data_IF_806931005862
#
_entry.id   IF_806931005862
#
_cell.length_a   1.000
_cell.length_b   1.000
_cell.length_c   1.000
_cell.angle_alpha   90.00
_cell.angle_beta   90.00
_cell.angle_gamma   90.00
#
_symmetry.space_group_name_H-M   'P 1'
#
loop_
_entity.id
_entity.type
_entity.pdbx_description
1 polymer ?
#
# COMPACT_ATOMS: atom_id res chain seq x y z
N UNK A 1 -11.05 3.75 10.63
CA UNK A 1 -10.15 4.47 9.32
C UNK A 1 -8.55 3.97 9.65
N UNK A 2 -8.58 3.17 10.63
CA UNK A 2 -6.98 2.68 11.00
C UNK A 2 -6.45 1.26 10.38
N UNK A 3 -7.39 0.29 9.56
CA UNK A 3 -7.48 -0.41 9.39
C UNK A 3 -6.67 -1.03 8.06
N UNK A 4 -6.57 0.55 7.44
CA UNK A 4 -6.04 0.13 5.77
C UNK A 4 -4.93 0.27 5.64
N UNK A 5 -3.63 0.72 6.59
CA UNK A 5 -2.36 1.10 5.84
C UNK A 5 -1.61 -0.23 5.79
N UNK A 6 -1.84 -1.59 6.48
CA UNK A 6 -1.16 -2.64 6.24
C UNK A 6 -1.05 -3.74 5.66
N UNK A 7 -1.83 -3.95 4.51
CA UNK A 7 -2.30 -5.16 3.79
C UNK A 7 -3.03 -6.79 4.82
N UNK A 8 -3.41 -6.22 5.98
CA UNK A 8 -4.11 -6.64 6.97
C UNK A 8 -5.29 -7.79 6.04
N UNK A 9 -5.09 -9.00 5.55
CA UNK A 9 -6.22 -9.69 5.13
C UNK A 9 -6.56 -10.13 6.72
N UNK A 10 -7.84 -10.42 6.29
CA UNK A 10 -9.15 -10.90 7.28
C UNK A 10 -8.09 -12.23 7.87
N UNK A 11 -7.78 -12.96 6.86
CA UNK A 11 -6.84 -14.71 7.31
C UNK A 11 -6.00 -13.93 8.03
N UNK A 12 -4.76 -13.09 8.03
CA UNK A 12 -3.69 -12.73 9.05
C UNK A 12 -4.23 -12.67 9.69
N UNK A 13 -5.17 -11.61 10.18
CA UNK A 13 -5.88 -11.17 11.52
C UNK A 13 -5.80 -12.69 12.70
N UNK A 14 -6.96 -13.50 11.89
CA UNK A 14 -7.70 -14.61 12.39
C UNK A 14 -5.94 -15.62 13.30
N UNK A 15 -5.38 -15.68 12.08
CA UNK A 15 -3.93 -16.06 11.98
C UNK A 15 -3.08 -16.13 12.91
N UNK A 16 -2.85 -14.73 13.47
CA UNK A 16 -2.16 -14.03 14.27
C UNK A 16 -3.03 -14.26 15.72
N UNK A 17 -3.99 -14.02 15.71
CA UNK A 17 -4.80 -14.32 17.09
C UNK A 17 -4.72 -15.46 17.25
N UNK A 18 -4.89 -17.08 16.32
CA UNK A 18 -4.71 -18.21 16.61
C UNK A 18 -3.43 -18.63 17.18
N UNK A 19 -2.55 -18.09 16.82
CA UNK A 19 -0.92 -18.04 16.50
C UNK A 19 -0.33 -17.74 18.63
N UNK A 20 -1.00 -16.40 18.66
CA UNK A 20 -0.89 -16.21 20.34
C UNK A 20 -1.85 -16.80 21.03
N UNK A 21 -2.86 -17.45 20.84
CA UNK A 21 -3.78 -17.77 21.96
C UNK A 21 -3.10 -19.15 21.99
N UNK A 22 -2.27 -20.11 20.82
CA UNK A 22 -1.68 -21.24 21.17
C UNK A 22 -0.16 -20.45 21.82
N UNK A 23 0.43 -19.77 21.96
CA UNK A 23 1.56 -19.61 22.58
C UNK A 23 1.43 -18.89 24.36
N UNK A 24 0.17 -18.74 24.33
CA UNK A 24 -0.28 -18.35 25.74
C UNK A 24 -0.90 -19.41 26.55
N UNK A 25 -0.89 -20.57 25.22
CA UNK A 25 -1.91 -22.15 26.19
C UNK A 25 -3.19 -21.77 26.33
N UNK A 26 -3.56 -20.82 25.50
CA UNK A 26 -5.11 -20.34 25.65
C UNK A 26 -5.86 -21.13 24.55
N UNK A 27 -7.65 -20.93 24.64
CA UNK A 27 -8.31 -21.49 23.73
C UNK A 27 -9.48 -20.23 23.29
N UNK A 28 -10.26 -20.54 22.42
CA UNK A 28 -11.08 -19.08 22.13
C UNK A 28 -12.25 -18.92 22.61
N UNK A 29 -12.86 -20.28 23.27
CA UNK A 29 -13.42 -20.11 25.03
C UNK A 29 -13.06 -18.46 25.94
N UNK A 30 -11.82 -19.27 26.05
CA UNK A 30 -10.75 -17.78 27.01
C UNK A 30 -11.29 -16.65 26.56
N UNK A 31 -10.85 -16.69 25.06
CA UNK A 31 -11.04 -15.21 24.52
C UNK A 31 -12.52 -14.66 24.56
N UNK A 32 -13.55 -15.24 24.31
CA UNK A 32 -14.73 -14.90 24.52
C UNK A 32 -15.22 -14.86 25.57
N UNK A 33 -14.99 -15.02 26.66
CA UNK A 33 -14.93 -15.11 28.20
C UNK A 33 -14.46 -13.28 28.09
N UNK A 34 -12.66 -13.16 28.04
CA UNK A 34 -12.17 -11.98 28.37
C UNK A 34 -12.78 -10.91 27.42
N UNK A 35 -12.81 -10.98 26.17
CA UNK A 35 -13.61 -9.97 25.10
C UNK A 35 -14.94 -9.66 25.11
N UNK A 36 -15.82 -11.00 25.77
CA UNK A 36 -17.44 -10.66 25.26
C UNK A 36 -18.27 -11.08 24.00
N UNK A 37 -17.34 -11.70 23.16
CA UNK A 37 -17.63 -12.17 22.35
C UNK A 37 -18.38 -13.18 22.35
N UNK A 38 -19.14 -13.50 21.37
CA UNK A 38 -20.02 -14.83 21.84
C UNK A 38 -18.96 -15.77 20.97
N UNK A 39 -19.05 -17.29 20.80
CA UNK A 39 -18.49 -18.40 20.53
C UNK A 39 -18.98 -18.77 19.03
N UNK A 40 -19.82 -18.45 18.93
CA UNK A 40 -20.58 -18.37 17.69
C UNK A 40 -20.54 -17.93 16.76
N UNK A 41 -20.44 -16.46 17.12
CA UNK A 41 -19.92 -14.89 16.72
C UNK A 41 -18.70 -15.50 15.81
N UNK A 42 -17.64 -15.59 17.15
CA UNK A 42 -16.36 -16.05 16.95
C UNK A 42 -15.48 -16.84 16.05
N UNK A 43 -16.25 -18.08 15.85
CA UNK A 43 -16.23 -19.32 15.06
C UNK A 43 -16.63 -19.04 13.67
N UNK A 44 -18.02 -18.03 13.42
CA UNK A 44 -18.53 -18.05 12.23
C UNK A 44 -17.27 -17.06 11.17
N UNK A 45 -17.03 -15.61 11.87
CA UNK A 45 -15.82 -14.87 11.38
C UNK A 45 -14.90 -16.08 11.12
N UNK A 46 -13.73 -16.31 11.85
CA UNK A 46 -12.92 -17.37 12.21
C UNK A 46 -12.96 -17.59 10.28
N UNK A 47 -14.29 -18.80 10.49
CA UNK A 47 -14.41 -19.63 9.26
C UNK A 47 -14.83 -18.90 8.36
N UNK A 48 -15.38 -17.58 8.28
CA UNK A 48 -15.55 -17.18 6.94
C UNK A 48 -14.63 -16.03 6.26
N UNK A 49 -13.61 -15.85 7.28
CA UNK A 49 -12.16 -15.04 6.88
C UNK A 49 -13.28 -13.00 7.53
N UNK A 50 -13.96 -12.89 8.04
CA UNK A 50 -14.42 -11.55 8.16
C UNK A 50 -13.80 -10.83 9.44
N UNK A 51 -13.49 -9.91 8.73
CA UNK A 51 -12.98 -8.75 10.12
C UNK A 51 -13.78 -8.96 11.85
N UNK A 52 -13.42 -8.95 12.60
CA UNK A 52 -14.03 -8.53 13.67
C UNK A 52 -15.00 -6.86 13.67
N UNK A 53 -15.82 -6.57 14.23
CA UNK A 53 -15.77 -5.36 14.39
C UNK A 53 -14.80 -4.13 14.93
N UNK A 54 -14.28 -2.95 15.10
CA UNK A 54 -13.17 -2.69 15.20
C UNK A 54 -12.94 -2.30 17.15
N UNK A 55 -14.04 -2.20 17.74
CA UNK A 55 -14.33 -2.62 18.96
C UNK A 55 -13.65 -3.86 19.38
N UNK A 56 -13.71 -4.55 18.51
CA UNK A 56 -13.41 -5.82 18.88
C UNK A 56 -12.00 -6.44 18.58
N UNK A 57 -11.75 -5.61 17.77
CA UNK A 57 -9.94 -6.14 16.76
C UNK A 57 -9.63 -5.49 18.36
N UNK A 58 -10.00 -4.25 18.60
CA UNK A 58 -9.00 -3.38 19.41
C UNK A 58 -9.19 -4.46 20.97
N UNK A 59 -10.28 -4.98 21.23
CA UNK A 59 -10.03 -5.51 22.51
C UNK A 59 -9.45 -7.02 22.54
N UNK A 60 -9.41 -7.36 21.66
CA UNK A 60 -8.29 -8.84 21.28
C UNK A 60 -7.39 -8.46 21.23
N UNK A 61 -6.73 -7.02 20.36
CA UNK A 61 -5.28 -7.27 20.15
C UNK A 61 -4.67 -6.32 21.87
N UNK A 62 -5.39 -5.85 22.37
CA UNK A 62 -4.71 -5.51 23.75
C UNK A 62 -4.99 -7.15 25.01
N UNK A 63 -5.65 -7.71 25.09
CA UNK A 63 -5.93 -8.74 25.46
C UNK A 63 -4.79 -9.81 25.30
N UNK A 64 -4.33 -10.06 23.70
CA UNK A 64 -3.40 -10.53 23.15
C UNK A 64 -1.69 -10.19 23.29
N UNK A 65 -1.84 -8.61 23.81
CA UNK A 65 -0.28 -7.73 23.66
C UNK A 65 -0.33 -7.73 22.37
N UNK A 66 -0.95 -7.66 21.37
CA UNK A 66 -0.77 -7.46 19.44
C UNK A 66 -0.72 -6.28 19.30
N UNK A 67 0.33 -5.56 19.00
CA UNK A 67 0.25 -4.41 18.13
C UNK A 67 0.00 -4.25 17.03
N UNK A 68 -1.26 -3.69 16.52
CA UNK A 68 -1.45 -3.50 14.69
C UNK A 68 -0.38 -3.25 14.24
N UNK A 69 1.32 -2.89 14.40
CA UNK A 69 2.73 -2.74 13.39
C UNK A 69 2.85 -4.34 13.73
N UNK A 70 2.86 -5.46 14.81
CA UNK A 70 2.76 -7.02 14.34
C UNK A 70 2.28 -7.60 12.91
N UNK A 71 1.02 -6.98 12.72
CA UNK A 71 0.42 -7.55 11.48
C UNK A 71 0.91 -6.96 10.55
N UNK A 72 1.49 -5.79 10.37
CA UNK A 72 2.30 -5.36 9.56
C UNK A 72 3.30 -6.13 8.70
N UNK A 73 3.90 -6.90 10.36
CA UNK A 73 5.15 -7.61 10.00
C UNK A 73 5.03 -9.25 9.56
N UNK A 74 4.20 -9.21 9.99
CA UNK A 74 3.43 -10.84 9.75
C UNK A 74 3.08 -10.95 8.36
N UNK A 75 2.82 -10.36 7.03
CA UNK A 75 2.66 -10.17 6.20
C UNK A 75 3.80 -9.57 5.51
N UNK A 76 5.18 -9.78 6.26
CA UNK A 76 6.21 -9.57 5.35
C UNK A 76 7.22 -10.79 5.85
N UNK A 77 6.93 -11.70 7.05
CA UNK A 77 7.77 -12.81 7.00
C UNK A 77 7.35 -13.95 6.20
N UNK A 78 7.66 -13.79 5.23
CA UNK A 78 7.31 -14.25 3.71
C UNK A 78 8.96 -13.82 3.36
N UNK A 79 9.35 -12.88 3.59
CA UNK A 79 10.82 -12.54 3.70
C UNK A 79 11.75 -12.71 4.66
N UNK A 80 12.36 -13.44 4.59
CA UNK A 80 13.44 -14.21 5.07
C UNK A 80 14.75 -12.64 5.65
N UNK A 81 15.15 -11.63 5.10
CA UNK A 81 15.44 -10.37 5.81
C UNK A 81 15.27 -9.32 5.33
N UNK A 82 13.83 -9.17 4.73
CA UNK A 82 13.75 -7.87 4.33
C UNK A 82 12.37 -7.34 4.41
N UNK A 83 11.96 -6.51 4.88
CA UNK A 83 10.86 -5.79 5.06
C UNK A 83 10.17 -5.77 3.30
N UNK A 84 8.83 -6.53 3.08
CA UNK A 84 8.18 -6.34 1.75
C UNK A 84 7.08 -5.27 1.32
N UNK A 85 7.05 -4.76 0.14
CA UNK A 85 6.53 -4.33 -0.26
C UNK A 85 5.64 -4.57 -1.40
N UNK A 86 4.10 -4.12 -0.83
CA UNK A 86 2.91 -4.35 -1.55
C UNK A 86 3.29 -4.23 -2.66
N UNK A 87 2.87 -4.88 -3.91
CA UNK A 87 2.69 -4.84 -5.35
C UNK A 87 1.02 -4.26 -6.06
N UNK A 88 0.71 -3.78 -6.26
CA UNK A 88 -0.71 -3.26 -7.44
C UNK A 88 -0.52 -3.42 -8.40
N UNK A 89 -1.60 -4.54 -9.31
CA UNK A 89 -1.38 -4.36 -10.91
C UNK A 89 -2.04 -2.98 -11.39
N UNK A 90 -2.84 -2.72 -10.81
CA UNK A 90 -3.81 -1.25 -11.08
C UNK A 90 -3.07 -0.55 -9.67
N UNK A 91 -2.12 0.52 -9.65
CA UNK A 91 -1.69 1.62 -8.48
C UNK A 91 -3.10 2.49 -8.98
N UNK A 92 -3.29 2.75 -10.17
CA UNK A 92 -4.42 3.91 -10.94
C UNK A 92 -5.53 3.05 -11.29
N UNK A 93 -6.03 2.02 -10.92
CA UNK A 93 -7.68 2.03 -11.09
C UNK A 93 -8.41 3.55 -11.15
N UNK A 94 -8.62 4.42 -12.33
CA UNK A 94 -9.69 5.34 -11.79
C UNK A 94 -10.93 4.52 -10.93
N UNK A 95 -11.70 5.54 -10.46
CA UNK A 95 -12.61 5.78 -10.19
C UNK A 95 -13.36 6.13 -8.84
N UNK A 96 -12.24 6.11 -7.62
CA UNK A 96 -12.89 6.43 -6.12
C UNK A 96 -12.02 7.66 -5.44
N UNK A 97 -11.40 8.55 -6.33
CA UNK A 97 -10.75 9.58 -5.76
C UNK A 97 -9.70 9.14 -3.72
N UNK A 98 -9.78 7.79 -3.84
CA UNK A 98 -8.88 7.43 -2.64
C UNK A 98 -7.44 6.89 -2.94
N UNK A 99 -6.40 7.30 -2.92
CA UNK A 99 -5.09 6.91 -2.86
C UNK A 99 -4.94 5.58 -2.29
N UNK A 100 -5.35 5.06 -1.57
CA UNK A 100 -5.14 3.84 -0.85
C UNK A 100 -6.16 2.36 -1.71
N UNK A 101 -5.44 1.86 -2.59
CA UNK A 101 -6.29 0.68 -3.05
C UNK A 101 -6.24 -0.41 -1.63
N UNK A 102 -7.78 -0.71 -1.60
CA UNK A 102 -8.52 -1.54 -0.91
C UNK A 102 -7.55 -2.68 -0.66
N UNK A 103 -6.92 -3.39 0.42
CA UNK A 103 -6.24 -4.87 0.91
C UNK A 103 -6.30 -5.99 -0.14
N UNK A 104 -7.62 -6.06 -0.94
CA UNK A 104 -8.07 -7.02 -2.02
C UNK A 104 -7.76 -6.85 -3.38
N UNK A 105 -6.75 -5.71 -3.83
CA UNK A 105 -5.70 -5.03 -4.70
C UNK A 105 -4.30 -5.89 -4.58
N UNK A 106 -4.70 -6.08 -3.28
CA UNK A 106 -2.39 -5.80 -3.35
C UNK A 106 -2.36 -8.16 -4.55
N UNK A 107 -1.48 -7.72 -4.86
CA UNK A 107 -1.22 -8.96 -5.84
C UNK A 107 -0.17 -9.83 -5.38
N UNK A 108 0.62 -9.80 -4.96
CA UNK A 108 1.65 -9.73 -4.38
C UNK A 108 2.61 -8.52 -3.16
N UNK A 109 3.81 -9.18 -2.84
CA UNK A 109 4.86 -8.51 -2.00
C UNK A 109 6.33 -8.46 -2.88
N UNK A 110 7.21 -7.55 -2.81
CA UNK A 110 8.23 -7.82 -2.64
C UNK A 110 9.33 -7.44 -1.74
N UNK A 111 10.45 -7.63 -1.81
CA UNK A 111 11.54 -7.36 -1.29
C UNK A 111 12.00 -5.66 -1.57
N UNK A 112 11.74 -4.99 -0.43
CA UNK A 112 12.21 -3.67 -0.18
C UNK A 112 13.40 -3.23 -0.24
N UNK A 113 14.17 -2.40 -1.28
CA UNK A 113 14.92 -2.39 -1.94
C UNK A 113 16.00 -1.32 -0.21
N UNK A 114 17.32 -1.85 -0.13
CA UNK A 114 17.95 -1.51 1.24
C UNK A 114 18.09 -0.27 1.47
N UNK A 115 17.75 0.76 0.85
CA UNK A 115 17.92 1.88 0.84
C UNK A 115 16.47 2.60 0.69
N UNK A 116 15.70 1.69 0.76
CA UNK A 116 14.39 2.40 1.17
C UNK A 116 13.62 1.60 2.60
N UNK A 117 14.22 0.57 3.27
CA UNK A 117 14.19 0.16 4.30
C UNK A 117 13.76 1.23 5.67
N UNK A 118 14.19 2.31 5.87
CA UNK A 118 13.71 3.22 6.84
C UNK A 118 12.66 3.89 6.56
N UNK A 119 12.14 3.71 5.18
CA UNK A 119 10.97 5.03 5.11
C UNK A 119 9.69 3.00 4.20
N UNK A 120 10.02 2.43 4.40
CA UNK A 120 9.38 0.88 4.36
C UNK A 120 8.03 1.03 3.85
N UNK A 121 7.38 1.83 5.03
CA UNK A 121 6.08 1.73 5.21
C UNK A 121 4.97 2.83 4.53
N UNK A 122 5.85 3.57 3.71
CA UNK A 122 5.18 4.33 2.95
C UNK A 122 6.05 4.18 1.52
N UNK A 123 6.17 3.01 1.09
CA UNK A 123 6.77 2.25 -0.37
C UNK A 123 5.41 1.31 -0.46
N UNK A 124 5.59 1.72 -2.03
CA UNK A 124 4.34 0.95 -2.54
C UNK A 124 5.36 0.67 -4.27
N UNK A 125 5.27 -0.78 -4.63
CA UNK A 125 5.31 -0.77 -6.13
C UNK A 125 4.12 -0.94 -6.71
N UNK A 126 4.39 -0.98 -8.20
CA UNK A 126 3.38 -0.88 -9.44
C UNK A 126 4.25 -1.01 -10.31
N UNK A 127 3.08 -1.94 -11.43
CA UNK A 127 3.88 -2.09 -12.85
C UNK A 127 3.44 -0.50 -13.87
N UNK A 128 4.40 -0.20 -14.04
CA UNK A 128 4.01 1.03 -15.22
C UNK A 128 2.98 0.30 -16.64
N UNK A 129 2.34 1.07 -17.12
CA UNK A 129 1.55 0.99 -18.44
C UNK A 129 1.89 2.31 -19.13
N UNK A 130 2.33 1.86 -20.58
CA UNK A 130 2.13 2.53 -21.30
C UNK A 130 3.80 3.13 -22.00
N UNK A 131 3.41 4.11 -22.43
CA UNK A 131 4.68 4.03 -23.12
C UNK A 131 5.51 6.11 -22.99
N UNK A 132 4.48 6.84 -22.17
CA UNK A 132 4.68 7.91 -22.01
C UNK A 132 5.69 8.26 -20.85
N UNK A 133 6.36 7.91 -20.70
CA UNK A 133 7.68 8.21 -19.95
C UNK A 133 9.07 7.49 -20.30
N UNK A 134 9.06 6.75 -21.51
CA UNK A 134 10.19 6.35 -22.75
C UNK A 134 10.96 7.07 -22.64
N UNK A 135 12.28 7.41 -22.55
CA UNK A 135 12.91 5.92 -22.53
C UNK A 135 13.28 6.16 -20.54
N UNK A 136 13.11 6.71 -20.55
CA UNK A 136 12.99 6.39 -18.21
C UNK A 136 12.49 5.41 -17.83
N UNK A 137 11.33 4.92 -18.18
CA UNK A 137 10.28 3.84 -18.13
C UNK A 137 9.43 3.31 -19.23
N UNK A 138 10.08 1.58 -19.02
CA UNK A 138 8.85 1.14 -20.53
C UNK A 138 7.85 0.50 -19.90
N UNK A 139 6.84 -0.16 -20.73
CA UNK A 139 5.69 -0.45 -20.95
C UNK A 139 6.21 -1.86 -19.52
N UNK A 140 5.55 -2.11 -18.42
CA UNK A 140 5.53 -3.26 -17.58
C UNK A 140 6.50 -3.57 -16.86
N UNK A 141 7.67 -2.42 -16.55
CA UNK A 141 8.40 -1.86 -15.72
C UNK A 141 7.56 -2.31 -13.95
N UNK A 142 8.45 -2.24 -13.81
CA UNK A 142 8.05 -2.07 -12.01
C UNK A 142 8.65 -1.45 -11.70
N UNK A 143 7.96 -0.33 -10.74
CA UNK A 143 8.44 1.03 -10.21
C UNK A 143 8.44 0.65 -8.37
N UNK A 144 9.41 1.39 -7.61
CA UNK A 144 8.70 1.66 -6.28
C UNK A 144 8.84 2.93 -6.32
N UNK A 145 8.03 3.61 -5.61
CA UNK A 145 7.20 4.93 -5.03
C UNK A 145 6.98 4.85 -3.56
N UNK A 146 7.04 6.31 -3.12
CA UNK A 146 6.97 6.43 -1.64
C UNK A 146 5.47 7.11 -1.86
N UNK A 147 4.92 7.05 -0.74
CA UNK A 147 3.13 7.82 -0.19
C UNK A 147 3.19 8.91 0.30
N UNK A 148 4.07 9.92 -0.10
CA UNK A 148 5.03 11.08 1.25
C UNK A 148 4.70 12.03 0.14
N UNK A 149 3.68 12.51 -1.01
CA UNK A 149 3.02 13.66 -1.69
C UNK A 149 4.94 14.11 -2.33
N UNK A 150 4.22 15.31 -2.28
CA UNK A 150 5.50 16.16 -3.39
C UNK A 150 6.32 16.84 -2.36
N UNK A 151 7.77 16.40 -2.27
CA UNK A 151 8.82 16.63 -1.63
C UNK A 151 9.23 18.41 -2.13
N UNK A 152 8.69 18.75 -2.71
CA UNK A 152 9.17 20.27 -3.54
C UNK A 152 10.08 19.99 -4.61
N UNK A 153 10.88 18.61 -4.79
CA UNK A 153 11.88 18.72 -5.64
C UNK A 153 11.34 18.19 -7.29
N UNK A 154 12.14 18.32 -8.29
CA UNK A 154 12.19 18.32 -9.26
C UNK A 154 11.84 16.30 -9.26
N UNK A 155 11.40 15.69 -10.00
CA UNK A 155 11.50 13.89 -10.16
C UNK A 155 10.31 13.57 -10.84
N UNK A 156 10.33 12.15 -10.90
CA UNK A 156 9.51 11.27 -11.31
C UNK A 156 8.42 10.88 -10.38
N UNK A 157 7.37 11.37 -10.45
CA UNK A 157 6.43 10.86 -9.33
C UNK A 157 5.21 10.39 -10.12
N UNK A 158 4.24 9.31 -8.97
CA UNK A 158 3.10 8.95 -8.95
C UNK A 158 1.70 10.26 -8.65
N UNK A 159 0.69 10.26 -9.77
CA UNK A 159 -0.06 11.32 -9.65
C UNK A 159 -1.20 10.52 -9.69
N UNK A 160 -2.16 11.20 -9.51
CA UNK A 160 -3.71 11.42 -10.06
C UNK A 160 -4.01 12.57 -10.81
N UNK A 161 -4.67 12.54 -11.91
CA UNK A 161 -5.01 13.92 -12.71
C UNK A 161 -6.31 13.21 -13.30
N UNK A 162 -7.27 14.70 -12.63
CA UNK A 162 -8.62 14.01 -13.22
C UNK A 162 -9.17 12.85 -12.66
N UNK A 163 -8.58 12.52 -11.80
CA UNK A 163 -9.38 11.13 -11.13
C UNK A 163 -8.56 10.26 -12.07
N UNK A 164 -7.88 10.03 -12.57
CA UNK A 164 -7.07 8.93 -13.65
C UNK A 164 -5.59 8.78 -12.94
N UNK A 165 -4.58 7.58 -12.92
CA UNK A 165 -3.89 7.47 -12.50
C UNK A 165 -1.97 7.91 -13.25
N UNK A 166 -1.52 8.16 -13.40
CA UNK A 166 -0.35 8.37 -14.00
C UNK A 166 0.88 8.35 -13.29
N UNK A 167 2.13 8.11 -14.42
CA UNK A 167 3.94 8.56 -13.71
C UNK A 167 3.92 9.82 -14.87
N UNK A 168 4.04 10.90 -13.75
CA UNK A 168 5.16 11.85 -14.72
C UNK A 168 6.25 12.35 -13.80
N UNK A 169 7.12 13.18 -14.87
CA UNK A 169 7.84 14.16 -14.37
C UNK A 169 6.98 15.30 -13.88
N UNK A 170 7.39 15.71 -12.46
CA UNK A 170 7.39 16.78 -12.08
C UNK A 170 7.96 18.01 -12.10
N UNK A 171 7.44 19.13 -12.34
CA UNK A 171 8.90 20.22 -12.35
C UNK A 171 8.16 21.44 -11.27
N UNK A 172 9.10 21.96 -10.44
CA UNK A 172 8.22 22.99 -9.41
C UNK A 172 8.38 24.36 -10.21
N UNK A 173 7.16 25.14 -10.48
CA UNK A 173 7.07 26.48 -10.92
C UNK A 173 6.74 27.43 -10.40
N UNK A 174 6.70 28.96 -10.39
CA UNK A 174 6.33 29.93 -9.39
C UNK A 174 4.69 29.76 -9.25
N UNK A 175 4.13 29.03 -10.30
CA UNK A 175 2.65 29.25 -10.04
C UNK A 175 1.89 27.80 -10.66
N UNK A 176 2.69 26.76 -10.14
CA UNK A 176 1.97 25.08 -10.63
C UNK A 176 3.13 24.57 -10.30
N UNK A 177 2.35 23.08 -10.87
CA UNK A 177 3.43 22.12 -10.84
C UNK A 177 3.45 21.95 -12.73
N UNK A 178 4.36 21.99 -13.32
CA UNK A 178 4.98 21.46 -14.46
C UNK A 178 4.43 19.94 -14.84
N UNK A 179 3.84 19.38 -15.46
CA UNK A 179 3.68 17.87 -15.21
C UNK A 179 4.33 17.31 -17.07
N UNK A 180 5.19 16.85 -16.90
CA UNK A 180 5.56 16.23 -18.14
C UNK A 180 6.19 14.45 -18.46
N UNK A 181 5.78 14.20 -20.09
CA UNK A 181 6.02 12.77 -20.28
C UNK A 181 7.21 12.98 -20.48
N UNK A 182 7.74 12.17 -20.36
CA UNK A 182 9.46 11.79 -20.89
C UNK A 182 9.94 11.52 -22.26
N UNK A 183 8.92 10.79 -22.83
CA UNK A 183 8.21 10.61 -24.19
C UNK A 183 7.83 12.38 -25.04
N UNK A 184 8.47 12.31 -25.58
CA UNK A 184 8.08 13.67 -26.79
C UNK A 184 6.93 14.22 -27.28
N UNK A 185 6.81 12.95 -27.85
CA UNK A 185 5.07 12.69 -27.95
C UNK A 185 4.08 13.10 -27.70
N UNK A 186 4.34 13.15 -26.40
CA UNK A 186 3.02 13.60 -25.16
C UNK A 186 3.44 14.95 -24.91
N UNK A 187 3.02 15.93 -24.74
CA UNK A 187 3.14 17.54 -24.92
C UNK A 187 3.43 17.64 -23.23
N UNK A 188 4.04 18.56 -22.47
CA UNK A 188 3.43 18.85 -20.90
C UNK A 188 2.23 19.86 -20.85
N UNK A 189 1.88 19.94 -19.56
CA UNK A 189 1.13 20.99 -19.33
C UNK A 189 1.61 21.55 -18.13
N UNK A 190 0.79 22.05 -17.49
CA UNK A 190 1.36 23.29 -16.28
C UNK A 190 -0.47 23.20 -15.46
N UNK A 191 -0.26 22.85 -13.78
CA UNK A 191 -1.08 22.83 -13.26
C UNK A 191 -0.65 23.35 -12.11
N UNK A 192 -2.17 24.61 -11.36
CA UNK A 192 -1.88 25.27 -10.66
C UNK A 192 -1.41 24.43 -9.62
N UNK A 193 -1.01 25.46 -8.48
CA UNK A 193 -1.14 25.12 -7.00
C UNK A 193 -2.49 25.05 -6.61
N UNK A 194 -3.59 25.54 -6.57
CA UNK A 194 -4.95 25.83 -6.54
C UNK A 194 -5.46 25.43 -6.94
N UNK A 195 -4.99 23.90 -7.87
CA UNK A 195 -6.26 23.13 -8.66
C UNK A 195 -6.45 22.00 -7.84
N UNK A 196 -7.76 21.65 -7.97
CA UNK A 196 -7.72 19.91 -7.14
C UNK A 196 -7.82 19.32 -7.95
N UNK A 197 -7.52 19.34 -9.31
CA UNK A 197 -7.11 18.52 -10.44
C UNK A 197 -5.88 17.41 -10.34
N UNK A 198 -4.97 17.91 -9.82
CA UNK A 198 -3.45 17.12 -9.34
C UNK A 198 -3.70 16.09 -8.01
N UNK A 199 -3.24 15.79 -7.92
CA UNK A 199 -2.73 15.18 -6.51
C UNK A 199 -1.86 14.06 -6.40
N UNK A 200 -0.61 14.63 -6.23
CA UNK A 200 0.48 13.94 -6.04
C UNK A 200 0.27 12.96 -4.78
N UNK A 201 0.76 11.72 -5.26
CA UNK A 201 0.92 10.33 -4.41
C UNK A 201 2.44 10.13 -3.77
N UNK A 202 3.08 10.36 -4.58
CA UNK A 202 4.60 10.22 -4.01
C UNK A 202 5.67 9.78 -5.31
N UNK A 203 6.72 10.38 -4.81
CA UNK A 203 8.09 9.95 -5.28
C UNK A 203 8.52 8.68 -6.24
N UNK A 204 8.90 8.07 -7.55
CA UNK A 204 9.42 7.30 -7.78
C UNK A 204 10.62 7.28 -7.25
N UNK A 205 11.23 6.05 -6.48
CA UNK A 205 12.73 5.78 -6.19
C UNK A 205 13.76 5.33 -6.87
N UNK A 206 12.63 3.70 -7.12
CA UNK A 206 13.52 2.46 -7.92
C UNK A 206 12.83 2.54 -9.36
N UNK A 207 12.94 1.66 -10.03
CA UNK A 207 12.51 1.00 -11.43
C UNK A 207 13.22 -0.32 -11.55
N UNK A 208 12.57 -1.12 -11.94
CA UNK A 208 13.27 -2.85 -12.45
C UNK A 208 12.96 -2.56 -13.61
N UNK A 209 13.88 -2.69 -14.68
CA UNK A 209 13.81 -3.35 -16.05
C UNK A 209 13.93 -4.57 -16.43
N UNK A 210 12.47 -4.95 -16.97
CA UNK A 210 12.60 -6.15 -17.72
C UNK A 210 13.00 -6.32 -18.95
N UNK A 211 14.34 -6.85 -19.08
CA UNK A 211 15.09 -7.57 -20.46
C UNK A 211 14.17 -8.14 -21.47
N UNK A 212 13.98 -7.13 -21.90
CA UNK A 212 13.25 -8.36 -23.57
C UNK A 212 14.30 -9.07 -24.51
N UNK A 213 14.04 -10.44 -23.92
CA UNK A 213 15.34 -11.88 -24.53
C UNK A 213 15.16 -11.87 -25.71
#
# INVERSE_FOLDING_TARGET
MFYMRYGLTEELFWNEVKARLKNLGKNQEWLCEKTGILLGTLRNRISQSRYPTMEEAIRIAELLDMSFDDFGEIALKGSKDGKAVPVFDEAFSAGRGQFIPDSADVKEYVECPKDLVNIHEHIIAAHVRGDSMYPTLHDDDMIYFDTLGFDNMDGVYTIFYNGNGYVKRLMKTPTGIKVISDNPVYPPFEVSFESEELQIVGKVRYVLHKLQG
#
